data_IF_687530841001
#
_entry.id   IF_687530841001
#
_cell.length_a   1.000
_cell.length_b   1.000
_cell.length_c   1.000
_cell.angle_alpha   90.00
_cell.angle_beta   90.00
_cell.angle_gamma   90.00
#
_symmetry.space_group_name_H-M   'P 1'
#
loop_
_entity.id
_entity.type
_entity.pdbx_description
1 polymer ?
#
# COMPACT_ATOMS: atom_id res chain seq x y z
N UNK A 1 6.20 -17.00 -21.65
CA UNK A 1 5.15 -17.65 -21.49
C UNK A 1 4.39 -16.96 -22.39
N UNK A 2 3.00 -16.70 -22.86
CA UNK A 2 2.24 -15.88 -23.80
C UNK A 2 1.05 -15.63 -22.26
N UNK A 3 0.85 -13.98 -21.55
CA UNK A 3 -0.14 -14.03 -20.86
C UNK A 3 -1.46 -14.09 -21.47
N UNK A 4 -2.44 -15.20 -20.29
CA UNK A 4 -3.52 -15.46 -21.08
C UNK A 4 -4.43 -14.15 -20.86
N UNK A 5 -5.35 -13.98 -21.67
CA UNK A 5 -6.67 -12.51 -20.87
C UNK A 5 -7.07 -12.93 -20.05
N UNK A 6 -8.07 -12.33 -18.90
CA UNK A 6 -8.93 -12.32 -18.38
C UNK A 6 -10.02 -11.51 -18.99
N UNK A 7 -10.94 -12.55 -19.13
CA UNK A 7 -12.18 -11.37 -20.15
C UNK A 7 -12.79 -10.29 -18.58
N UNK A 8 -12.87 -9.35 -19.45
CA UNK A 8 -13.61 -8.56 -18.65
C UNK A 8 -14.94 -8.42 -17.96
N UNK A 9 -16.01 -9.58 -18.67
CA UNK A 9 -16.80 -9.63 -18.31
C UNK A 9 -17.03 -10.56 -16.98
N UNK A 10 -15.91 -11.48 -16.78
CA UNK A 10 -15.77 -11.93 -16.15
C UNK A 10 -15.10 -11.18 -14.93
N UNK A 11 -14.30 -10.63 -14.91
CA UNK A 11 -13.97 -9.17 -13.63
C UNK A 11 -15.01 -8.94 -13.35
N UNK A 12 -16.03 -7.85 -14.25
CA UNK A 12 -16.84 -7.47 -13.51
C UNK A 12 -18.07 -7.89 -12.72
N UNK A 13 -18.61 -9.79 -13.29
CA UNK A 13 -19.50 -10.72 -12.72
C UNK A 13 -18.45 -10.18 -11.44
N UNK A 14 -17.45 -11.36 -10.85
CA UNK A 14 -17.08 -11.06 -9.53
C UNK A 14 -16.98 -9.71 -9.31
N UNK A 15 -16.96 -8.21 -9.53
CA UNK A 15 -16.97 -7.30 -8.72
C UNK A 15 -17.99 -6.27 -8.77
N UNK A 16 -19.00 -6.78 -9.08
CA UNK A 16 -20.34 -6.92 -8.42
C UNK A 16 -20.51 -5.54 -9.38
N UNK A 17 -21.63 -4.39 -8.05
CA UNK A 17 -21.81 -2.87 -8.90
C UNK A 17 -19.94 -2.33 -8.27
N UNK A 18 -19.40 -3.17 -9.19
CA UNK A 18 -17.58 -2.59 -9.26
C UNK A 18 -17.73 -1.48 -9.51
N UNK A 19 -16.22 -1.18 -9.29
CA UNK A 19 -15.86 0.20 -9.66
C UNK A 19 -16.05 0.74 -11.46
N UNK A 20 -15.80 2.07 -11.88
CA UNK A 20 -16.60 2.40 -12.89
C UNK A 20 -14.84 1.36 -13.97
N UNK A 21 -13.67 1.64 -13.29
CA UNK A 21 -12.94 0.87 -13.82
C UNK A 21 -12.02 -0.01 -13.01
N UNK A 22 -11.65 -1.14 -13.19
CA UNK A 22 -10.90 -2.54 -12.40
C UNK A 22 -9.66 -3.11 -13.80
N UNK A 23 -8.80 -3.11 -12.82
CA UNK A 23 -7.29 -3.96 -14.00
C UNK A 23 -6.94 -5.13 -12.57
N UNK A 24 -6.88 -6.05 -13.31
CA UNK A 24 -6.46 -7.48 -12.41
C UNK A 24 -5.15 -8.26 -13.32
N UNK A 25 -4.39 -8.92 -12.57
CA UNK A 25 -3.20 -10.05 -12.61
C UNK A 25 -3.39 -10.78 -11.87
N UNK A 26 -3.17 -12.06 -12.39
CA UNK A 26 -2.86 -12.72 -11.69
C UNK A 26 -1.08 -13.69 -12.14
N UNK A 27 -0.05 -14.27 -11.51
CA UNK A 27 1.15 -14.61 -11.25
C UNK A 27 1.13 -15.71 -10.41
N UNK A 28 2.31 -16.28 -10.71
CA UNK A 28 3.20 -17.48 -10.12
C UNK A 28 4.63 -17.10 -10.15
N UNK A 29 5.66 -17.80 -9.69
CA UNK A 29 7.00 -17.81 -9.53
C UNK A 29 7.66 -18.08 -11.55
N UNK A 30 7.11 -18.06 -12.21
CA UNK A 30 6.84 -18.09 -13.43
C UNK A 30 6.97 -16.70 -14.02
N UNK A 31 5.78 -16.33 -13.91
CA UNK A 31 5.66 -14.76 -14.37
C UNK A 31 3.98 -14.59 -14.42
N UNK A 32 3.41 -13.67 -15.04
CA UNK A 32 2.50 -13.00 -14.73
C UNK A 32 1.91 -14.07 -15.75
N UNK A 33 0.63 -14.79 -15.26
CA UNK A 33 -0.05 -16.10 -15.83
C UNK A 33 -1.29 -15.50 -16.80
N UNK A 34 -1.81 -14.76 -15.82
CA UNK A 34 -2.96 -13.86 -16.96
C UNK A 34 -3.48 -12.55 -16.14
N UNK A 35 -3.65 -11.47 -17.08
CA UNK A 35 -4.34 -10.14 -16.57
C UNK A 35 -5.71 -9.84 -17.67
N UNK A 36 -6.35 -8.76 -17.29
CA UNK A 36 -7.06 -8.20 -17.72
C UNK A 36 -7.66 -7.13 -16.80
N UNK A 37 -8.33 -6.14 -17.97
CA UNK A 37 -8.98 -4.94 -17.35
C UNK A 37 -10.76 -5.16 -17.80
N UNK A 38 -11.05 -4.04 -17.34
CA UNK A 38 -12.70 -3.78 -17.57
C UNK A 38 -13.29 -2.39 -17.80
N UNK A 39 -14.01 -1.88 -17.70
CA UNK A 39 -15.13 -0.35 -17.56
C UNK A 39 -14.01 0.47 -18.01
N UNK A 40 -14.16 1.56 -17.36
CA UNK A 40 -13.64 3.42 -17.78
C UNK A 40 -12.67 3.70 -16.58
N UNK A 41 -11.19 4.01 -16.77
CA UNK A 41 -10.44 4.81 -16.38
C UNK A 41 -10.90 6.00 -15.84
N UNK A 42 -11.56 6.83 -16.96
CA UNK A 42 -12.18 8.11 -16.87
C UNK A 42 -13.62 7.86 -17.47
N UNK A 43 -14.11 8.09 -16.96
CA UNK A 43 -16.11 8.34 -17.57
C UNK A 43 -16.59 9.78 -18.14
N UNK A 44 -16.08 10.72 -17.87
CA UNK A 44 -16.27 11.72 -18.38
C UNK A 44 -15.81 12.10 -19.85
N UNK A 45 -14.06 11.03 -19.70
CA UNK A 45 -13.25 11.13 -21.24
C UNK A 45 -14.12 10.14 -22.20
N UNK A 46 -14.52 9.00 -21.50
CA UNK A 46 -14.25 7.28 -21.98
C UNK A 46 -13.24 7.01 -21.82
N UNK A 47 -12.60 7.07 -21.39
CA UNK A 47 -10.75 5.91 -21.44
C UNK A 47 -11.16 4.95 -20.80
N UNK A 48 -10.98 4.12 -21.16
CA UNK A 48 -11.28 2.72 -21.07
C UNK A 48 -10.00 2.71 -19.90
N UNK A 49 -10.20 1.48 -18.63
CA UNK A 49 -9.21 0.64 -18.37
C UNK A 49 -8.76 -0.32 -18.99
N UNK A 50 -7.66 -0.25 -17.91
CA UNK A 50 -6.40 -1.24 -18.69
C UNK A 50 -4.95 -1.42 -17.43
N UNK A 51 -4.48 -2.39 -18.12
CA UNK A 51 -3.14 -2.84 -16.84
C UNK A 51 -2.54 -1.83 -16.67
N UNK A 52 -2.38 -0.74 -17.62
CA UNK A 52 -1.22 0.61 -17.43
C UNK A 52 -1.69 1.99 -16.72
N UNK A 53 -3.00 1.13 -16.77
CA UNK A 53 -3.77 2.99 -15.99
C UNK A 53 -2.87 3.17 -14.96
N UNK A 54 -2.78 4.28 -14.05
CA UNK A 54 -2.17 4.93 -13.04
C UNK A 54 -2.96 5.21 -12.13
N UNK A 55 -2.90 4.03 -10.89
CA UNK A 55 -3.84 4.60 -9.64
C UNK A 55 -2.59 4.94 -8.33
N UNK A 56 -2.84 5.42 -7.61
CA UNK A 56 -2.87 5.83 -6.29
C UNK A 56 -2.64 4.36 -5.58
N UNK A 57 -1.82 3.69 -5.05
CA UNK A 57 -2.00 2.41 -4.41
C UNK A 57 -2.36 2.73 -3.04
N UNK A 58 -2.19 3.91 -2.51
CA UNK A 58 -2.54 3.97 -0.91
C UNK A 58 -1.97 3.24 0.19
N UNK A 59 -2.66 2.13 0.82
CA UNK A 59 -2.00 1.68 1.33
C UNK A 59 -1.09 0.13 0.96
N UNK A 60 -1.65 0.15 -0.09
CA UNK A 60 -0.16 -0.92 -0.56
C UNK A 60 1.19 -0.55 -0.55
N UNK A 61 1.26 0.72 -0.73
CA UNK A 61 2.80 1.33 -0.51
C UNK A 61 3.49 0.72 0.94
N UNK A 62 3.05 0.66 1.76
CA UNK A 62 3.37 0.25 3.43
C UNK A 62 4.07 -1.35 2.93
N UNK A 63 3.90 -1.83 2.19
CA UNK A 63 4.67 -3.31 1.26
C UNK A 63 6.10 -2.96 1.06
N UNK A 64 5.74 -1.83 0.01
CA UNK A 64 7.32 -1.51 -0.13
C UNK A 64 8.08 -0.70 0.92
N UNK A 65 7.27 0.25 1.61
CA UNK A 65 7.84 0.62 2.93
C UNK A 65 8.39 -0.57 3.55
N UNK A 66 8.14 -1.60 4.08
CA UNK A 66 8.28 -2.55 4.29
C UNK A 66 9.60 -3.11 4.09
N UNK A 67 9.60 -3.24 2.72
CA UNK A 67 10.57 -3.91 1.75
C UNK A 67 11.53 -3.41 2.15
N UNK A 68 11.77 -2.01 2.00
CA UNK A 68 12.59 -0.89 1.93
C UNK A 68 13.32 -1.26 3.19
N UNK A 69 12.74 -1.49 4.17
CA UNK A 69 13.29 -1.45 5.65
C UNK A 69 13.87 -2.61 5.82
N UNK A 70 13.39 -3.72 5.42
CA UNK A 70 14.05 -5.27 5.12
C UNK A 70 15.24 -5.07 4.74
N UNK A 71 14.83 -4.36 3.76
CA UNK A 71 16.69 -4.41 2.70
C UNK A 71 17.96 -3.35 3.08
N UNK A 72 16.91 -2.40 4.00
CA UNK A 72 18.11 -1.47 4.77
C UNK A 72 18.83 -2.54 6.43
N UNK A 73 17.86 -3.49 6.70
CA UNK A 73 17.96 -4.39 7.99
C UNK A 73 18.93 -5.38 7.02
N UNK A 74 19.07 -5.99 5.93
CA UNK A 74 20.27 -6.73 5.15
C UNK A 74 21.72 -5.98 5.25
N UNK A 75 21.81 -4.80 4.83
CA UNK A 75 22.55 -4.23 4.68
C UNK A 75 23.20 -4.02 5.91
N UNK A 76 22.83 -4.34 7.23
CA UNK A 76 23.45 -4.02 8.48
C UNK A 76 23.52 -1.91 8.50
N UNK A 77 22.02 -1.58 8.05
CA UNK A 77 22.08 -0.13 7.97
C UNK A 77 21.09 0.73 8.71
N UNK A 78 20.19 -0.51 9.59
CA UNK A 78 18.63 -0.30 10.27
C UNK A 78 18.44 -1.73 10.88
N UNK A 79 19.17 -1.44 12.58
CA UNK A 79 18.64 -2.76 13.18
C UNK A 79 16.96 -2.61 13.20
N UNK A 80 16.38 -3.98 13.18
CA UNK A 80 15.27 -4.12 13.71
C UNK A 80 14.63 -3.98 14.48
N UNK A 81 15.17 -4.20 15.75
CA UNK A 81 14.93 -4.65 17.12
C UNK A 81 15.61 -4.01 17.90
N UNK A 82 16.66 -2.90 17.55
CA UNK A 82 16.92 -1.52 18.23
C UNK A 82 16.06 -0.95 18.38
N UNK A 83 15.83 0.38 19.70
CA UNK A 83 15.32 1.04 19.48
C UNK A 83 15.46 2.15 18.49
N UNK A 84 14.45 2.67 18.07
CA UNK A 84 14.35 3.95 16.96
C UNK A 84 13.92 5.33 17.54
N UNK A 85 14.19 5.47 18.59
CA UNK A 85 13.76 6.68 19.62
C UNK A 85 15.15 7.54 19.39
N UNK A 86 16.53 7.26 19.35
CA UNK A 86 17.24 8.27 18.90
C UNK A 86 17.12 8.78 17.71
N UNK A 87 16.74 7.80 16.75
CA UNK A 87 16.59 8.31 15.15
C UNK A 87 15.49 8.80 14.93
N UNK A 88 14.52 9.19 15.79
CA UNK A 88 13.05 10.05 15.65
C UNK A 88 12.76 11.09 16.62
N UNK A 89 13.52 12.04 16.67
CA UNK A 89 13.22 12.70 18.14
C UNK A 89 11.68 13.24 18.06
N UNK A 90 10.70 13.23 17.30
CA UNK A 90 9.68 13.77 16.90
C UNK A 90 9.09 12.34 18.46
N UNK A 91 9.61 11.20 18.21
CA UNK A 91 8.83 10.00 19.62
C UNK A 91 9.29 11.22 21.47
N UNK A 92 9.68 11.76 20.95
CA UNK A 92 10.08 12.24 22.78
C UNK A 92 8.87 13.21 22.85
N UNK A 93 8.06 12.93 22.07
CA UNK A 93 6.19 13.73 22.60
C UNK A 93 5.19 12.59 22.78
N UNK A 94 5.75 11.34 22.30
CA UNK A 94 4.68 9.77 22.93
C UNK A 94 4.94 9.70 24.17
N UNK A 95 3.65 9.36 24.96
CA UNK A 95 3.59 8.91 26.09
C UNK A 95 3.00 7.34 26.17
N UNK A 96 3.38 6.67 27.19
CA UNK A 96 4.15 6.83 28.32
C UNK A 96 5.65 6.91 27.60
N UNK A 97 6.59 7.83 28.30
CA UNK A 97 8.14 8.10 27.74
C UNK A 97 8.94 6.89 27.40
N UNK A 98 8.35 5.55 28.81
CA UNK A 98 9.16 4.28 29.23
C UNK A 98 8.79 3.89 28.16
N UNK A 99 7.32 3.72 27.09
CA UNK A 99 7.08 3.03 26.27
C UNK A 99 7.88 3.28 24.68
N UNK A 100 7.71 4.52 24.19
CA UNK A 100 8.23 5.34 23.18
C UNK A 100 9.14 5.08 23.01
N UNK A 101 10.30 5.11 24.31
CA UNK A 101 11.79 4.71 24.23
C UNK A 101 12.16 2.73 23.90
N UNK A 102 11.51 2.35 24.37
CA UNK A 102 11.30 0.77 23.34
C UNK A 102 11.12 0.45 21.98
N UNK A 103 9.93 1.04 21.11
CA UNK A 103 9.66 1.05 20.01
C UNK A 103 10.85 0.41 19.28
N UNK A 104 10.76 0.02 18.36
CA UNK A 104 11.71 -0.85 17.40
C UNK A 104 11.09 -0.85 16.38
N UNK A 105 11.94 -0.62 14.96
CA UNK A 105 11.51 -0.72 13.09
C UNK A 105 10.40 -2.22 13.76
N UNK A 106 11.27 -3.35 13.78
CA UNK A 106 10.06 -4.46 13.76
C UNK A 106 8.74 -4.33 14.24
N UNK A 107 8.45 -3.36 15.39
CA UNK A 107 7.45 -2.90 16.15
C UNK A 107 6.39 -2.43 14.83
N UNK A 108 7.20 -1.15 14.48
CA UNK A 108 6.52 -0.24 13.07
C UNK A 108 6.17 -1.20 12.30
N UNK A 109 7.01 -2.05 11.14
CA UNK A 109 6.47 -2.89 10.46
C UNK A 109 5.25 -4.18 10.83
N UNK A 110 4.93 -4.11 11.98
CA UNK A 110 4.22 -5.17 12.42
C UNK A 110 2.95 -4.99 13.25
N UNK A 111 3.08 -2.87 13.34
CA UNK A 111 2.02 -1.92 14.07
C UNK A 111 1.39 -2.54 15.45
N UNK A 112 2.94 -3.27 15.51
CA UNK A 112 2.20 -3.73 17.10
C UNK A 112 3.14 -2.83 17.93
N UNK A 113 4.16 -1.32 17.48
CA UNK A 113 4.14 -0.49 18.04
C UNK A 113 3.27 0.47 19.01
N UNK A 114 1.93 0.50 19.22
CA UNK A 114 1.18 0.96 20.23
C UNK A 114 0.37 2.22 19.61
N UNK A 115 0.67 2.84 18.30
CA UNK A 115 0.56 4.12 17.62
C UNK A 115 -1.62 3.75 17.56
N UNK A 116 -2.25 4.97 17.76
CA UNK A 116 -3.39 4.84 17.39
C UNK A 116 -3.73 4.66 15.79
N UNK A 117 -4.85 4.98 15.03
CA UNK A 117 -5.20 5.33 13.38
C UNK A 117 -6.06 6.24 13.28
N UNK A 118 -5.27 7.27 13.37
CA UNK A 118 -5.84 8.68 12.79
C UNK A 118 -6.62 8.58 11.45
N UNK A 119 -7.93 8.94 10.82
CA UNK A 119 -8.33 8.97 9.54
C UNK A 119 -7.83 9.97 8.76
N UNK A 120 -6.78 9.70 7.61
CA UNK A 120 -6.33 10.48 7.14
C UNK A 120 -6.80 11.26 6.19
N UNK A 121 -8.03 11.39 5.87
CA UNK A 121 -8.87 12.07 5.30
C UNK A 121 -8.27 13.44 5.11
N UNK A 122 -7.48 14.16 5.78
CA UNK A 122 -7.04 15.70 5.56
C UNK A 122 -5.41 15.49 5.30
N UNK A 123 -5.30 14.38 5.29
CA UNK A 123 -3.39 14.65 5.01
C UNK A 123 -2.87 13.97 3.55
N UNK A 124 -4.04 15.34 2.47
CA UNK A 124 -3.51 15.11 1.19
C UNK A 124 -3.60 16.67 0.52
N UNK A 125 -3.40 16.80 -0.42
CA UNK A 125 -2.83 18.07 -0.64
C UNK A 125 -2.98 17.98 -2.50
N UNK A 126 -3.14 18.74 -3.20
CA UNK A 126 -3.11 18.90 -4.91
C UNK A 126 -2.09 18.79 -5.48
N UNK A 127 -1.63 18.28 -6.62
CA UNK A 127 -0.27 18.37 -7.12
C UNK A 127 0.56 19.54 -6.96
N UNK A 128 -0.47 20.66 -7.61
CA UNK A 128 0.28 22.14 -7.44
C UNK A 128 0.30 22.91 -6.26
N UNK A 129 0.23 22.26 -5.14
CA UNK A 129 0.43 22.37 -3.68
C UNK A 129 1.65 22.03 -2.78
N UNK A 130 2.16 22.92 -2.30
CA UNK A 130 3.19 22.16 -1.50
C UNK A 130 2.56 21.13 -0.38
N UNK A 131 3.51 19.87 -0.38
CA UNK A 131 3.34 19.38 1.14
C UNK A 131 3.71 20.06 1.89
N UNK A 132 3.67 19.54 3.30
CA UNK A 132 4.29 19.54 4.43
C UNK A 132 5.44 19.33 4.28
N UNK A 133 6.42 19.67 5.00
CA UNK A 133 7.97 19.12 5.04
C UNK A 133 7.73 17.62 5.95
N UNK A 134 8.40 16.61 5.73
CA UNK A 134 7.79 15.27 6.53
C UNK A 134 8.20 15.00 7.55
N UNK A 135 9.02 15.82 8.27
CA UNK A 135 9.08 16.42 10.19
C UNK A 135 8.11 17.43 10.66
N UNK A 136 7.81 18.30 9.80
CA UNK A 136 7.02 19.24 10.69
C UNK A 136 5.56 18.51 10.45
N UNK A 137 5.26 17.69 9.61
CA UNK A 137 4.18 17.12 9.28
C UNK A 137 3.83 15.64 10.44
N UNK A 138 5.05 14.54 10.72
CA UNK A 138 5.29 14.04 11.67
C UNK A 138 5.00 14.51 12.88
N UNK A 139 5.79 15.54 13.42
CA UNK A 139 5.72 16.25 14.29
C UNK A 139 4.32 16.65 14.72
N UNK A 140 3.86 17.19 14.00
CA UNK A 140 2.37 17.62 14.20
C UNK A 140 1.42 16.63 14.13
N UNK A 141 1.28 15.46 13.65
CA UNK A 141 0.32 14.43 13.76
C UNK A 141 1.07 13.49 15.73
N UNK A 142 2.39 13.72 15.96
CA UNK A 142 2.84 12.27 17.24
C UNK A 142 2.42 13.81 17.92
N UNK A 143 2.34 15.16 18.05
CA UNK A 143 1.86 15.93 19.36
C UNK A 143 0.45 15.73 19.79
N UNK A 144 -0.52 15.59 18.39
CA UNK A 144 -1.64 15.24 18.81
C UNK A 144 -2.44 14.06 19.05
N UNK A 145 -1.52 12.97 18.52
CA UNK A 145 -1.99 11.43 18.59
C UNK A 145 -0.87 11.23 19.52
N UNK A 146 -0.04 11.57 20.36
CA UNK A 146 1.21 11.13 21.70
C UNK A 146 0.85 9.78 22.37
N UNK A 147 -0.45 9.46 22.76
CA UNK A 147 -0.51 8.21 23.29
C UNK A 147 -0.34 6.58 22.38
N UNK A 148 0.37 6.33 23.15
CA UNK A 148 0.50 4.58 22.90
C UNK A 148 -0.76 4.29 23.64
N UNK A 149 -1.60 3.45 23.15
CA UNK A 149 -2.80 2.86 23.53
C UNK A 149 -2.31 1.32 24.02
N UNK A 150 -1.14 0.49 23.90
CA UNK A 150 -0.95 -0.58 24.44
C UNK A 150 0.72 -0.51 24.37
N UNK A 151 1.09 -2.02 24.78
CA UNK A 151 2.17 -1.88 25.24
C UNK A 151 3.20 -2.33 23.66
N UNK A 152 4.51 -1.83 22.98
CA UNK A 152 5.28 -1.98 22.31
C UNK A 152 5.02 -3.84 22.00
N UNK A 153 4.52 -4.41 20.88
CA UNK A 153 4.97 -5.80 20.38
C UNK A 153 3.71 -6.57 21.29
N UNK A 154 2.81 -6.17 21.71
CA UNK A 154 1.73 -7.28 22.94
C UNK A 154 0.79 -7.32 21.96
N UNK A 155 0.61 -6.54 20.80
CA UNK A 155 -0.23 -7.07 20.13
C UNK A 155 -0.62 -5.99 18.55
N UNK A 156 -1.21 -6.57 17.40
CA UNK A 156 -1.50 -5.34 16.56
C UNK A 156 -2.50 -4.81 16.70
N UNK A 157 -2.21 -3.80 15.90
CA UNK A 157 -3.31 -2.65 15.41
C UNK A 157 -2.51 -1.87 14.96
N UNK A 158 -3.38 -1.89 13.20
CA UNK A 158 -2.78 -1.42 11.98
C UNK A 158 -2.95 0.51 12.55
N UNK A 159 -1.84 0.50 12.12
CA UNK A 159 -1.42 2.18 12.31
C UNK A 159 -1.18 2.95 10.96
N UNK A 160 -1.51 4.05 10.59
CA UNK A 160 -0.79 5.13 9.79
C UNK A 160 0.12 5.92 10.34
N UNK A 161 0.68 6.28 11.21
CA UNK A 161 1.42 6.46 12.02
C UNK A 161 3.32 6.04 12.08
N UNK A 162 2.93 4.60 12.18
CA UNK A 162 3.75 3.91 12.30
C UNK A 162 4.93 3.90 11.22
N UNK A 163 4.21 3.46 10.06
CA UNK A 163 5.39 3.71 8.45
C UNK A 163 5.67 5.01 8.30
N UNK A 164 4.89 6.33 8.95
CA UNK A 164 5.99 7.54 8.62
C UNK A 164 7.14 7.76 10.00
N UNK A 165 6.55 7.17 11.20
CA UNK A 165 7.74 7.02 11.80
C UNK A 165 8.87 6.35 11.24
N UNK A 166 8.54 4.89 11.08
CA UNK A 166 9.70 4.36 10.24
C UNK A 166 10.25 5.03 9.14
N UNK A 167 9.42 5.75 8.41
CA UNK A 167 10.45 6.94 7.08
C UNK A 167 11.40 7.43 7.69
N UNK A 168 10.46 8.55 8.93
CA UNK A 168 12.01 8.88 9.60
C UNK A 168 12.98 8.31 9.74
N UNK A 169 12.88 7.05 10.79
CA UNK A 169 14.25 6.33 11.06
C UNK A 169 15.16 5.81 9.92
N UNK A 170 14.60 5.57 8.67
CA UNK A 170 15.12 5.03 7.70
C UNK A 170 15.89 6.50 6.66
N UNK A 171 15.05 7.12 7.00
CA UNK A 171 15.72 8.73 6.45
C UNK A 171 16.79 9.55 7.66
N UNK A 172 16.99 8.99 8.41
CA UNK A 172 18.20 9.62 9.73
C UNK A 172 19.22 8.85 9.25
N UNK A 173 19.10 7.37 9.43
CA UNK A 173 20.14 6.02 9.34
C UNK A 173 20.79 6.58 8.15
N UNK A 174 20.25 6.76 6.85
CA UNK A 174 21.00 6.67 5.50
C UNK A 174 20.96 8.37 5.43
N UNK A 175 20.68 9.07 5.84
CA UNK A 175 21.14 10.28 5.22
C UNK A 175 20.28 10.91 4.22
N UNK A 176 19.39 9.68 3.40
CA UNK A 176 18.71 9.92 2.52
C UNK A 176 17.45 10.28 2.36
N UNK A 177 16.78 10.93 1.56
CA UNK A 177 15.28 11.21 1.51
C UNK A 177 14.15 10.07 1.39
N UNK A 178 13.42 9.74 2.29
CA UNK A 178 12.26 8.39 2.19
C UNK A 178 12.15 7.98 0.49
N UNK A 179 11.82 9.27 -0.42
CA UNK A 179 11.39 9.27 -1.35
C UNK A 179 12.55 8.55 -2.67
N UNK A 180 13.86 8.88 -2.28
CA UNK A 180 14.43 9.31 -3.02
C UNK A 180 15.53 7.46 -2.70
N UNK A 181 15.64 7.33 -1.36
CA UNK A 181 15.86 5.65 -0.96
C UNK A 181 14.75 4.22 -1.32
N UNK A 182 13.43 4.72 -1.61
CA UNK A 182 12.47 3.97 -2.19
C UNK A 182 13.07 3.92 -3.58
N UNK A 183 12.97 4.59 -4.48
CA UNK A 183 13.25 4.89 -5.64
C UNK A 183 14.25 3.90 -6.16
N UNK A 184 15.34 4.16 -5.31
CA UNK A 184 17.24 3.61 -5.92
C UNK A 184 16.85 2.44 -5.13
N UNK A 185 16.40 2.14 -4.37
CA UNK A 185 16.77 0.79 -3.65
C UNK A 185 15.47 -0.42 -4.05
N UNK A 186 14.62 0.23 -4.43
CA UNK A 186 13.32 -0.96 -4.86
C UNK A 186 12.63 -0.90 -5.92
N UNK A 187 12.56 0.63 -6.45
CA UNK A 187 11.81 1.18 -8.02
C UNK A 187 12.25 0.96 -8.97
N UNK A 188 13.92 1.42 -8.74
CA UNK A 188 14.79 1.20 -10.01
C UNK A 188 15.46 -0.04 -10.22
N UNK A 189 15.32 -0.70 -9.15
CA UNK A 189 16.55 -1.89 -9.92
C UNK A 189 14.98 -2.86 -10.16
N UNK A 190 14.06 -2.85 -9.70
CA UNK A 190 12.87 -4.03 -10.18
C UNK A 190 12.05 -2.91 -11.38
N UNK A 191 13.01 -2.22 -11.94
CA UNK A 191 12.39 -1.59 -13.08
C UNK A 191 10.85 -1.12 -13.19
N UNK A 192 10.45 -0.41 -12.17
CA UNK A 192 8.36 0.10 -11.84
C UNK A 192 8.65 1.51 -12.30
N UNK A 193 8.92 1.65 -13.47
CA UNK A 193 9.13 3.03 -14.03
C UNK A 193 7.67 3.64 -14.32
N UNK A 194 6.72 3.27 -13.97
CA UNK A 194 5.44 4.09 -13.59
C UNK A 194 5.22 3.89 -12.37
N UNK A 195 5.71 3.77 -11.47
CA UNK A 195 5.64 3.88 -9.95
C UNK A 195 6.36 4.69 -9.61
N UNK A 196 5.52 5.86 -8.99
CA UNK A 196 6.35 7.06 -8.08
C UNK A 196 5.52 7.99 -7.36
N UNK A 197 6.36 8.63 -6.38
CA UNK A 197 5.54 9.09 -5.19
C UNK A 197 5.10 10.60 -5.60
N UNK A 198 5.21 11.39 -7.11
CA UNK A 198 4.13 12.23 -7.43
C UNK A 198 4.21 11.59 -9.00
N UNK A 199 2.78 12.66 -9.71
CA UNK A 199 3.25 12.32 -11.36
C UNK A 199 3.99 12.83 -12.24
N UNK A 200 4.63 11.85 -12.97
CA UNK A 200 5.53 12.13 -14.51
C UNK A 200 4.62 12.56 -15.29
N UNK A 201 5.07 13.19 -16.21
CA UNK A 201 3.95 13.79 -17.58
C UNK A 201 3.45 12.55 -18.30
N UNK A 202 4.04 11.29 -18.17
CA UNK A 202 3.27 10.10 -18.76
C UNK A 202 2.64 9.61 -18.11
N UNK A 203 3.17 9.44 -16.42
CA UNK A 203 1.61 9.18 -15.50
C UNK A 203 0.69 9.65 -15.62
N UNK A 204 0.61 10.99 -15.69
CA UNK A 204 -0.37 12.03 -15.58
C UNK A 204 -1.36 11.75 -17.37
N UNK A 205 -1.06 11.62 -17.98
CA UNK A 205 -1.41 10.41 -18.90
C UNK A 205 -2.29 9.35 -19.20
N UNK A 206 -2.07 8.80 -18.45
CA UNK A 206 -2.72 7.06 -17.80
C UNK A 206 -3.37 7.10 -16.22
N UNK A 207 -3.28 8.63 -15.96
CA UNK A 207 -3.96 8.50 -14.37
C UNK A 207 -5.08 8.41 -14.72
N UNK A 208 -5.91 7.34 -13.61
CA UNK A 208 -7.36 7.18 -14.09
C UNK A 208 -8.21 8.46 -13.15
N UNK A 209 -9.05 7.98 -12.87
CA UNK A 209 -10.23 9.32 -12.44
C UNK A 209 -10.55 8.65 -11.38
N UNK A 210 -10.53 8.87 -9.83
CA UNK A 210 -11.01 8.12 -8.74
C UNK A 210 -12.42 8.85 -8.66
N UNK A 211 -13.17 7.66 -7.79
CA UNK A 211 -14.94 7.84 -7.93
C UNK A 211 -15.43 7.09 -6.56
N UNK A 212 -16.25 8.08 -5.91
CA UNK A 212 -16.84 7.79 -4.52
C UNK A 212 -18.09 7.98 -5.06
N UNK A 213 -18.94 6.87 -4.46
CA UNK A 213 -20.61 6.50 -4.68
C UNK A 213 -21.54 8.37 -4.07
N UNK A 214 -21.94 8.94 -4.95
CA UNK A 214 -22.79 10.07 -4.67
C UNK A 214 -23.37 10.29 -4.02
N UNK A 215 -24.15 9.21 -3.32
CA UNK A 215 -24.94 9.25 -2.06
C UNK A 215 -24.64 8.69 -0.71
N UNK A 216 -23.00 8.38 -0.84
CA UNK A 216 -22.46 8.40 0.49
C UNK A 216 -22.13 9.87 1.51
N UNK A 217 -22.72 9.01 2.33
CA UNK A 217 -22.47 10.10 3.50
C UNK A 217 -20.96 10.54 3.88
N UNK A 218 -20.03 9.50 3.74
CA UNK A 218 -18.88 9.80 3.87
C UNK A 218 -17.99 10.84 2.83
N UNK A 219 -19.22 10.85 1.92
CA UNK A 219 -18.50 12.74 0.77
C UNK A 219 -18.61 13.52 1.94
N UNK A 220 -19.32 13.74 3.04
CA UNK A 220 -19.24 14.69 3.64
C UNK A 220 -17.98 15.41 4.28
N UNK A 221 -17.01 14.18 4.72
CA UNK A 221 -15.49 14.18 5.45
C UNK A 221 -14.68 14.40 4.75
N UNK A 222 -15.25 14.32 3.38
CA UNK A 222 -13.79 15.31 2.09
C UNK A 222 -13.80 16.20 1.97
N UNK A 223 -12.43 16.52 2.14
CA UNK A 223 -12.10 18.54 1.46
C UNK A 223 -12.94 19.15 0.22
N UNK A 224 -13.55 20.06 0.65
CA UNK A 224 -14.45 20.18 -1.03
C UNK A 224 -13.16 20.69 -1.96
N UNK A 225 -12.42 20.88 -2.32
CA UNK A 225 -11.53 20.42 -3.02
C UNK A 225 -10.96 19.69 -3.65
N UNK A 226 -11.33 18.46 -3.11
CA UNK A 226 -10.91 16.98 -3.91
C UNK A 226 -12.11 16.62 -4.35
N UNK A 227 -13.65 16.79 -4.38
CA UNK A 227 -14.65 16.68 -5.02
C UNK A 227 -14.17 17.27 -6.38
N UNK A 228 -14.68 16.35 -7.67
CA UNK A 228 -14.96 17.02 -8.78
C UNK A 228 -16.79 16.65 -9.05
N UNK A 229 -16.81 16.51 -10.39
CA UNK A 229 -17.87 16.50 -10.60
C UNK A 229 -19.01 15.09 -10.78
N UNK A 230 -20.00 15.00 -10.77
CA UNK A 230 -20.93 14.45 -10.82
C UNK A 230 -20.86 13.53 -12.10
N UNK A 231 -20.70 12.00 -11.79
CA UNK A 231 -20.73 11.30 -13.36
C UNK A 231 -21.66 9.59 -12.79
N UNK A 232 -22.92 10.29 -13.46
CA UNK A 232 -24.23 9.04 -13.16
C UNK A 232 -24.33 8.60 -11.22
N UNK A 233 -24.23 7.93 -10.72
CA UNK A 233 -24.19 7.33 -9.65
C UNK A 233 -22.69 7.50 -8.75
N UNK A 234 -21.61 7.99 -9.53
CA UNK A 234 -20.60 8.25 -8.49
C UNK A 234 -20.03 9.72 -9.12
N UNK A 235 -19.22 10.30 -8.22
CA UNK A 235 -18.51 11.58 -7.63
C UNK A 235 -17.31 11.29 -8.23
N UNK A 236 -16.80 12.28 -9.59
CA UNK A 236 -15.38 11.74 -9.42
C UNK A 236 -14.59 13.09 -8.70
N UNK A 237 -13.15 12.73 -8.47
CA UNK A 237 -12.21 13.44 -7.34
C UNK A 237 -11.55 13.81 -8.02
N UNK A 238 -10.87 14.77 -7.93
CA UNK A 238 -9.76 15.73 -8.41
C UNK A 238 -8.36 14.29 -7.90
N UNK A 239 -7.48 14.57 -9.09
CA UNK A 239 -5.84 14.12 -8.67
C UNK A 239 -5.85 14.70 -7.11
N UNK A 240 -4.83 13.83 -6.14
CA UNK A 240 -4.55 14.50 -5.26
C UNK A 240 -3.29 13.73 -4.77
N UNK A 241 -2.30 14.28 -3.84
CA UNK A 241 -1.20 13.14 -3.33
C UNK A 241 -1.56 13.12 -1.86
N UNK A 242 -0.83 12.26 -1.06
CA UNK A 242 -0.98 12.26 0.02
C UNK A 242 0.95 12.73 0.87
N UNK A 243 -0.06 13.42 1.72
CA UNK A 243 1.18 14.08 2.83
C UNK A 243 1.89 12.71 3.62
N UNK A 244 2.81 12.81 3.45
CA UNK A 244 3.78 11.72 4.86
C UNK A 244 4.08 10.51 3.25
N UNK A 245 4.58 10.11 2.70
CA UNK A 245 4.46 9.25 1.64
C UNK A 245 4.39 8.06 1.91
N UNK A 246 5.20 7.28 2.97
CA UNK A 246 5.77 6.14 3.57
C UNK A 246 4.62 5.05 4.05
N UNK A 247 2.91 5.57 3.91
CA UNK A 247 2.03 5.16 4.78
C UNK A 247 0.80 4.96 3.38
N UNK A 248 1.43 5.52 2.15
CA UNK A 248 -0.06 5.65 1.44
C UNK A 248 0.41 6.02 -0.18
N UNK A 249 1.66 6.54 -0.40
CA UNK A 249 1.89 7.83 -1.11
C UNK A 249 2.58 7.49 -2.63
N UNK A 250 2.53 5.79 -2.66
CA UNK A 250 2.99 5.27 -4.05
C UNK A 250 1.88 6.07 -5.07
N UNK A 251 2.00 6.15 -6.31
CA UNK A 251 1.00 6.18 -7.51
C UNK A 251 1.89 5.06 -8.37
N UNK A 252 0.84 4.51 -9.20
CA UNK A 252 2.06 3.44 -10.25
C UNK A 252 0.60 2.92 -11.22
N UNK A 253 0.72 2.04 -12.08
CA UNK A 253 0.20 0.79 -13.01
C UNK A 253 0.27 -0.50 -12.20
N UNK A 254 -0.98 -1.14 -12.73
CA UNK A 254 -0.96 -2.94 -12.27
C UNK A 254 0.37 -3.71 -12.86
N UNK A 255 0.96 -3.13 -13.93
CA UNK A 255 1.80 -3.90 -14.22
C UNK A 255 3.24 -3.60 -13.38
N UNK A 256 3.45 -2.63 -13.15
CA UNK A 256 4.56 -2.47 -11.96
C UNK A 256 4.10 -3.15 -10.54
N UNK A 257 3.38 -3.62 -9.81
CA UNK A 257 2.50 -3.65 -9.13
C UNK A 257 2.42 -5.33 -8.94
N UNK A 258 2.12 -5.48 -10.68
CA UNK A 258 2.84 -7.35 -10.53
C UNK A 258 4.25 -7.48 -10.72
N UNK A 259 5.09 -6.59 -10.98
CA UNK A 259 6.13 -6.59 -10.96
C UNK A 259 6.84 -7.00 -9.31
N UNK A 260 6.40 -6.18 -8.35
CA UNK A 260 6.54 -6.15 -7.40
C UNK A 260 5.92 -7.58 -6.41
N UNK A 261 4.37 -8.19 -6.98
CA UNK A 261 4.27 -9.15 -6.38
C UNK A 261 4.89 -10.17 -6.79
N UNK A 262 5.51 -9.98 -8.05
CA UNK A 262 6.27 -11.21 -8.70
C UNK A 262 7.85 -11.31 -7.51
N UNK A 263 8.17 -10.51 -7.66
CA UNK A 263 9.85 -10.19 -6.51
C UNK A 263 9.64 -10.97 -5.32
N UNK A 264 8.04 -10.42 -4.27
CA UNK A 264 8.21 -11.95 -3.19
C UNK A 264 7.55 -13.09 -3.36
N UNK A 265 6.89 -13.36 -4.82
CA UNK A 265 6.78 -15.15 -5.55
C UNK A 265 8.13 -15.72 -5.19
N UNK A 266 9.09 -14.73 -5.92
CA UNK A 266 10.07 -15.41 -6.33
C UNK A 266 11.19 -15.14 -5.10
N UNK A 267 10.96 -14.93 -3.69
CA UNK A 267 11.28 -15.04 -2.68
C UNK A 267 12.62 -14.18 -2.47
N UNK A 268 12.21 -12.68 -3.28
CA UNK A 268 12.67 -11.30 -3.42
C UNK A 268 14.00 -11.40 -3.98
N UNK A 269 13.60 -12.07 -5.51
CA UNK A 269 14.55 -12.15 -6.20
C UNK A 269 13.85 -11.48 -7.98
N UNK A 270 13.97 -10.14 -8.76
CA UNK A 270 13.61 -10.57 -10.24
C UNK A 270 14.31 -9.95 -10.99
N UNK A 271 13.81 -10.80 -12.13
CA UNK A 271 14.75 -10.42 -13.17
C UNK A 271 16.36 -10.71 -12.83
N UNK A 272 16.56 -11.58 -12.32
CA UNK A 272 18.66 -11.38 -11.82
C UNK A 272 18.93 -10.67 -10.82
N UNK A 273 17.85 -9.43 -10.83
CA UNK A 273 18.41 -8.42 -9.19
C UNK A 273 17.46 -9.19 -7.91
N UNK A 274 18.45 -9.42 -7.19
CA UNK A 274 18.69 -9.85 -5.69
C UNK A 274 17.90 -8.20 -5.07
N UNK A 275 16.87 -8.48 -4.35
CA UNK A 275 16.19 -7.44 -3.30
C UNK A 275 16.57 -7.70 -1.96
N UNK A 276 15.75 -9.03 -1.96
CA UNK A 276 15.92 -9.10 -0.59
C UNK A 276 16.56 -10.92 -0.21
N UNK A 277 16.88 -11.20 0.88
CA UNK A 277 17.04 -12.59 0.64
C UNK A 277 15.89 -13.73 0.88
N UNK A 278 15.49 -14.79 0.54
CA UNK A 278 14.66 -15.58 0.31
C UNK A 278 14.00 -15.74 2.10
N UNK A 279 15.20 -15.22 2.71
CA UNK A 279 15.36 -16.04 4.43
C UNK A 279 14.08 -14.45 5.03
N UNK A 280 14.64 -13.32 4.30
CA UNK A 280 13.71 -12.16 4.94
C UNK A 280 12.29 -11.93 4.22
N UNK A 281 12.26 -12.39 2.87
CA UNK A 281 11.16 -12.34 2.61
C UNK A 281 10.02 -13.56 2.60
N UNK A 282 10.62 -14.31 3.09
CA UNK A 282 9.90 -15.62 4.31
C UNK A 282 8.98 -14.67 5.10
N UNK A 283 10.12 -14.32 6.55
CA UNK A 283 9.79 -13.28 7.50
C UNK A 283 8.74 -12.34 7.43
N UNK A 284 8.79 -11.51 5.93
CA UNK A 284 7.86 -10.44 6.14
C UNK A 284 6.30 -11.36 5.80
N UNK A 285 6.16 -12.42 5.25
CA UNK A 285 4.68 -13.02 4.96
C UNK A 285 4.68 -13.86 6.45
N UNK A 286 5.48 -14.14 7.22
CA UNK A 286 5.53 -14.71 8.61
C UNK A 286 4.31 -14.11 9.60
N UNK A 287 2.87 -14.56 9.83
CA UNK A 287 2.29 -13.97 11.10
C UNK A 287 2.80 -14.19 12.71
N UNK A 288 3.30 -13.05 12.75
CA UNK A 288 3.77 -13.08 14.14
C UNK A 288 3.43 -12.16 15.65
N UNK A 289 2.50 -11.64 15.25
CA UNK A 289 1.23 -10.61 16.06
C UNK A 289 -0.23 -10.76 15.69
N UNK A 290 -0.75 -11.03 16.54
CA UNK A 290 -2.45 -10.99 16.19
C UNK A 290 -2.71 -9.99 16.64
N UNK A 291 -4.26 -9.21 16.18
CA UNK A 291 -4.50 -8.20 16.45
C UNK A 291 -6.18 -8.39 16.14
N UNK A 292 -7.24 -7.86 16.71
CA UNK A 292 -8.82 -7.58 16.68
C UNK A 292 -8.81 -7.89 15.33
N UNK A 293 -8.22 -6.97 14.43
CA UNK A 293 -8.92 -6.72 12.67
C UNK A 293 -7.87 -7.53 11.94
N UNK A 294 -6.55 -6.94 12.22
CA UNK A 294 -5.49 -8.18 11.39
C UNK A 294 -5.01 -9.15 11.98
N UNK A 295 -4.02 -9.87 11.60
CA UNK A 295 -2.53 -10.63 11.87
C UNK A 295 -1.95 -10.02 11.17
N UNK A 296 -0.57 -9.89 11.74
CA UNK A 296 0.51 -8.81 11.27
C UNK A 296 1.73 -9.91 10.94
N UNK A 297 2.77 -10.05 9.53
CA UNK A 297 3.76 -9.98 9.73
C UNK A 297 4.63 -9.03 9.59
N UNK A 298 5.92 -8.69 8.67
CA UNK A 298 6.25 -7.34 8.73
C UNK A 298 5.78 -6.40 7.10
N UNK A 299 4.90 -5.70 7.18
CA UNK A 299 3.59 -5.65 6.32
C UNK A 299 3.22 -6.14 6.06
N UNK A 300 2.83 -7.18 5.50
CA UNK A 300 1.74 -8.59 5.57
C UNK A 300 1.12 -8.63 6.16
N UNK A 301 -0.28 -8.69 5.97
CA UNK A 301 -1.23 -9.15 6.80
C UNK A 301 -2.43 -10.34 6.30
N UNK A 302 -2.67 -10.65 7.39
CA UNK A 302 -4.37 -11.14 7.16
C UNK A 302 -5.74 -10.91 7.91
N UNK A 303 -6.70 -10.76 7.47
CA UNK A 303 -8.03 -10.16 8.13
C UNK A 303 -7.89 -11.42 9.07
N UNK A 304 -8.84 -11.13 10.38
CA UNK A 304 -8.80 -12.01 11.73
C UNK A 304 -9.59 -12.64 11.24
N UNK A 305 -10.67 -12.12 10.51
CA UNK A 305 -12.11 -12.98 10.15
C UNK A 305 -11.52 -14.00 9.13
N UNK A 306 -10.61 -14.36 8.64
CA UNK A 306 -9.99 -14.89 7.38
C UNK A 306 -8.92 -16.04 8.11
N UNK A 307 -8.77 -16.05 9.19
CA UNK A 307 -7.46 -16.96 10.42
C UNK A 307 -7.77 -18.94 9.73
N UNK A 308 -8.81 -18.94 9.35
CA UNK A 308 -9.07 -20.24 8.72
C UNK A 308 -8.99 -20.40 7.10
N UNK A 309 -8.86 -19.42 6.38
CA UNK A 309 -9.05 -19.74 4.83
C UNK A 309 -8.05 -20.73 4.55
N UNK A 310 -8.62 -21.28 3.48
CA UNK A 310 -7.98 -22.49 2.49
C UNK A 310 -8.31 -21.91 1.07
N UNK A 311 -7.17 -22.18 0.37
CA UNK A 311 -5.52 -22.09 1.15
C UNK A 311 -5.59 -20.87 2.15
N UNK A 312 -4.42 -20.92 2.75
CA UNK A 312 -3.65 -19.39 3.60
C UNK A 312 -3.22 -18.47 2.59
N UNK A 313 -3.38 -17.51 2.74
CA UNK A 313 -2.88 -15.85 2.29
C UNK A 313 -2.71 -15.14 2.98
N UNK A 314 -1.79 -14.50 2.43
CA UNK A 314 -1.34 -13.10 3.24
C UNK A 314 -1.46 -12.06 2.05
N UNK A 315 -1.61 -10.89 2.52
CA UNK A 315 -2.10 -9.51 1.77
C UNK A 315 -2.28 -8.50 2.00
N UNK A 316 -2.15 -7.05 1.51
CA UNK A 316 -2.08 -5.46 1.65
C UNK A 316 -3.16 -5.29 1.06
N UNK A 317 -4.22 -4.77 1.35
CA UNK A 317 -5.45 -3.62 1.10
C UNK A 317 -4.68 -1.98 0.38
N UNK A 318 -4.97 -1.51 -0.66
CA UNK A 318 -4.75 -0.09 -0.41
C UNK A 318 -6.32 0.64 -0.70
N UNK A 319 -6.77 1.09 0.41
CA UNK A 319 -7.97 1.33 0.81
C UNK A 319 -7.88 3.32 0.90
N UNK A 320 -8.91 3.59 0.25
CA UNK A 320 -8.88 5.17 0.41
C UNK A 320 -10.07 5.59 -0.65
N UNK A 321 -10.39 6.96 -0.34
CA UNK A 321 -11.38 7.59 -1.18
C UNK A 321 -11.02 8.03 -2.92
N UNK A 322 -11.82 7.01 -3.58
CA UNK A 322 -12.12 6.98 -5.00
C UNK A 322 -11.06 5.80 -5.06
N UNK A 323 -10.57 5.16 -4.61
CA UNK A 323 -9.90 4.01 -5.03
C UNK A 323 -9.59 2.87 -4.15
N UNK A 324 -9.60 1.31 -4.35
CA UNK A 324 -9.25 0.37 -3.40
C UNK A 324 -8.34 -0.48 -4.45
N UNK A 325 -7.55 -1.24 -4.18
CA UNK A 325 -6.62 -2.23 -4.37
C UNK A 325 -5.94 -2.78 -3.43
N UNK A 326 -5.61 -4.19 -4.32
CA UNK A 326 -5.50 -5.32 -3.32
C UNK A 326 -3.96 -6.11 -3.55
N UNK A 327 -3.06 -6.62 -2.65
CA UNK A 327 -2.42 -7.64 -3.16
C UNK A 327 -2.17 -8.80 -2.46
N UNK A 328 -2.03 -9.80 -2.80
CA UNK A 328 -2.94 -10.97 -2.25
C UNK A 328 -1.69 -12.47 -2.92
N UNK A 329 -1.14 -13.02 -1.83
CA UNK A 329 -0.47 -14.57 -1.97
C UNK A 329 -1.01 -15.29 -1.11
N UNK A 330 -0.90 -16.50 -1.77
CA UNK A 330 -1.04 -18.11 -1.42
C UNK A 330 0.28 -18.98 -1.20
N UNK A 331 0.63 -18.76 -0.41
CA UNK A 331 2.32 -19.12 0.01
C UNK A 331 2.37 -20.74 -0.68
N UNK A 332 1.42 -21.32 0.02
CA UNK A 332 1.30 -22.87 -0.59
C UNK A 332 0.90 -23.41 -2.16
N UNK A 333 0.35 -21.96 -2.58
CA UNK A 333 -0.13 -22.93 -4.19
C UNK A 333 0.88 -21.87 -5.04
N UNK A 334 1.87 -21.05 -4.47
CA UNK A 334 3.21 -20.77 -5.41
C UNK A 334 1.85 -19.51 -6.32
N UNK A 335 0.80 -18.83 -6.17
CA UNK A 335 0.30 -17.59 -6.75
C UNK A 335 0.09 -16.67 -5.88
N UNK A 336 -0.19 -15.36 -6.74
CA UNK A 336 -0.78 -14.29 -5.99
C UNK A 336 -1.10 -13.68 -7.52
N UNK A 337 -2.24 -12.72 -7.03
CA UNK A 337 -3.05 -11.49 -7.55
C UNK A 337 -2.55 -10.44 -6.96
N UNK A 338 -2.92 -9.45 -8.02
CA UNK A 338 -2.59 -7.84 -8.08
C UNK A 338 -4.46 -7.25 -8.49
N UNK A 339 -4.92 -6.38 -7.75
CA UNK A 339 -6.19 -5.49 -8.54
C UNK A 339 -6.15 -4.45 -7.89
N UNK A 340 -6.35 -3.23 -9.21
CA UNK A 340 -6.64 -1.90 -8.99
C UNK A 340 -7.97 -1.44 -9.06
N UNK A 341 -8.78 -1.11 -8.83
CA UNK A 341 -9.45 -0.45 -9.16
C UNK A 341 -10.15 1.18 -8.73
N UNK A 342 -10.68 1.70 -9.11
CA UNK A 342 -10.99 3.78 -9.37
C UNK A 342 -12.23 3.77 -8.41
N UNK A 343 -12.33 2.56 -7.72
CA UNK A 343 -14.20 3.17 -6.37
C UNK A 343 -13.47 2.94 -5.22
N UNK A 344 -14.53 3.57 -4.19
CA UNK A 344 -13.69 3.61 -3.00
C UNK A 344 -13.78 2.02 -2.59
N UNK A 345 -14.76 1.22 -3.17
CA UNK A 345 -14.92 0.13 -2.32
C UNK A 345 -15.72 -0.82 -3.63
N UNK A 346 -15.48 -1.97 -3.26
CA UNK A 346 -16.40 -3.17 -4.52
C UNK A 346 -15.78 -4.27 -3.82
N UNK A 347 -16.49 -5.73 -4.39
CA UNK A 347 -15.94 -6.87 -3.75
C UNK A 347 -14.72 -7.11 -4.43
N UNK A 348 -13.72 -6.84 -3.77
CA UNK A 348 -12.35 -6.87 -4.35
C UNK A 348 -11.89 -8.50 -3.82
N UNK A 349 -11.85 -8.88 -3.11
CA UNK A 349 -12.12 -10.14 -2.44
C UNK A 349 -12.71 -11.28 -3.41
N UNK A 350 -13.81 -10.87 -4.11
CA UNK A 350 -14.39 -11.96 -4.68
C UNK A 350 -13.34 -12.33 -6.27
N UNK A 351 -12.62 -10.91 -6.60
CA UNK A 351 -11.96 -10.24 -7.83
C UNK A 351 -10.27 -11.45 -7.58
N UNK A 352 -10.26 -10.96 -6.27
CA UNK A 352 -8.98 -12.01 -5.76
C UNK A 352 -9.32 -13.41 -5.97
N UNK A 353 -10.03 -13.88 -5.97
CA UNK A 353 -10.27 -15.26 -6.22
C UNK A 353 -10.05 -16.04 -7.19
N UNK A 354 -9.72 -14.82 -8.41
CA UNK A 354 -9.37 -15.13 -9.70
C UNK A 354 -7.89 -15.82 -9.67
N UNK A 355 -7.21 -15.94 -8.37
CA UNK A 355 -5.80 -16.62 -8.60
C UNK A 355 -5.84 -18.36 -8.18
N UNK A 356 -7.04 -18.57 -7.47
CA UNK A 356 -7.44 -20.10 -7.53
C UNK A 356 -8.53 -20.80 -8.32
N UNK A 357 -8.60 -20.02 -9.48
CA UNK A 357 -9.43 -20.80 -10.21
C UNK A 357 -8.16 -21.22 -11.63
N UNK A 358 -8.49 -22.57 -11.70
CA UNK A 358 -7.70 -23.40 -12.56
C UNK A 358 -7.89 -23.24 -14.20
#
# INVERSE_FOLDING_TARGET
MATDTIAGDRIRALAGRGPPGIAVCVAGPEGVRAAGADGLADIAAGVQASPWMVCPWLSVTKLVTATAAMRLAELGVLDLDAPVFEHVPALRQVRPAARAGRITARHLLSHSAGFSNPMPVRWVHLEDQLAPGPDLFLNGLLARHHRLRFEPGSRAAYSNLGPLVLAAAMTTVTGRPFAELVSEEILGPLGMGTTAFTYTPEMRRRAAVGYHPRLSPMRLLLPRWVIGKPAGPWISLRPFLLDGPAYGGLLGSLDDLARFLLLHLRDGELDGVRILSRAATASMRQITVRGRRYDLGLGWFRPASQRDADPPFVEHLGGGVGFYNLIRIYPSRGVGVAVMGNATSYHIDAVARLALAD
#
